data_IF_940957606360
#
_entry.id   IF_940957606360
#
_cell.length_a   1.000
_cell.length_b   1.000
_cell.length_c   1.000
_cell.angle_alpha   90.00
_cell.angle_beta   90.00
_cell.angle_gamma   90.00
#
_symmetry.space_group_name_H-M   'P 1'
#
loop_
_entity.id
_entity.type
_entity.pdbx_description
1 polymer ?
#
# COMPACT_ATOMS: atom_id res chain seq x y z
N UNK A 1 2.84 -7.53 -23.02
CA UNK A 1 2.47 -6.45 -22.14
C UNK A 1 2.59 -5.09 -22.94
N UNK A 2 1.43 -4.23 -23.12
CA UNK A 2 1.44 -3.02 -23.71
C UNK A 2 2.55 -2.17 -22.91
N UNK A 3 3.02 -0.61 -23.60
CA UNK A 3 4.28 -0.10 -22.51
C UNK A 3 3.37 1.00 -21.87
N UNK A 4 1.84 1.21 -22.14
CA UNK A 4 0.79 1.97 -21.50
C UNK A 4 1.13 1.21 -20.01
N UNK A 5 0.95 -0.05 -20.06
CA UNK A 5 0.45 -0.69 -18.76
C UNK A 5 1.83 -0.49 -17.92
N UNK A 6 2.65 -0.61 -18.35
CA UNK A 6 4.48 -0.88 -17.79
C UNK A 6 4.51 0.55 -16.61
N UNK A 7 4.35 1.79 -17.60
CA UNK A 7 3.86 3.05 -17.48
C UNK A 7 3.02 3.14 -15.93
N UNK A 8 1.85 2.78 -16.26
CA UNK A 8 1.14 2.73 -15.35
C UNK A 8 1.36 2.17 -14.18
N UNK A 9 1.90 1.25 -14.03
CA UNK A 9 2.37 0.06 -12.90
C UNK A 9 3.64 1.14 -12.03
N UNK A 10 4.41 1.50 -13.10
CA UNK A 10 5.75 2.25 -12.68
C UNK A 10 5.31 3.51 -11.77
N UNK A 11 4.04 4.53 -12.32
CA UNK A 11 3.33 5.51 -11.37
C UNK A 11 2.50 4.58 -10.30
N UNK A 12 2.29 3.34 -9.94
CA UNK A 12 1.16 2.54 -9.13
C UNK A 12 2.31 1.91 -8.16
N UNK A 13 3.83 1.80 -8.46
CA UNK A 13 4.29 1.22 -7.46
C UNK A 13 4.71 2.93 -6.55
N UNK A 14 5.00 3.92 -7.12
CA UNK A 14 5.38 4.76 -6.84
C UNK A 14 4.21 5.56 -5.47
N UNK A 15 3.24 4.94 -6.21
CA UNK A 15 1.88 5.84 -5.27
C UNK A 15 1.75 4.52 -4.01
N UNK A 16 1.67 3.38 -4.56
CA UNK A 16 2.08 2.34 -3.22
C UNK A 16 2.69 2.42 -2.13
N UNK A 17 4.34 3.00 -2.88
CA UNK A 17 5.63 3.35 -1.86
C UNK A 17 5.08 4.09 -1.23
N UNK A 18 4.46 5.38 -1.10
CA UNK A 18 4.26 6.62 -0.69
C UNK A 18 2.79 6.23 0.28
N UNK A 19 1.65 5.88 -0.11
CA UNK A 19 0.86 5.18 0.72
C UNK A 19 1.30 4.28 2.14
N UNK A 20 2.37 2.91 1.90
CA UNK A 20 3.24 2.83 2.93
C UNK A 20 3.61 3.66 3.91
N UNK A 21 4.39 4.16 3.07
CA UNK A 21 5.50 5.33 4.15
C UNK A 21 4.80 6.46 4.67
N UNK A 22 3.75 6.69 4.24
CA UNK A 22 2.46 7.52 5.24
C UNK A 22 2.01 6.45 6.28
N UNK A 23 1.22 5.40 5.82
CA UNK A 23 1.13 4.75 7.02
C UNK A 23 2.01 4.42 7.86
N UNK A 24 2.93 3.91 7.54
CA UNK A 24 4.35 3.72 8.28
C UNK A 24 4.50 5.27 9.18
N UNK A 25 4.35 6.21 8.75
CA UNK A 25 4.75 7.56 9.22
C UNK A 25 4.44 7.61 10.61
N UNK A 26 5.80 7.82 11.66
CA UNK A 26 4.87 7.65 13.12
C UNK A 26 4.73 9.53 13.64
N UNK A 27 3.60 9.55 14.34
CA UNK A 27 3.49 11.43 15.09
C UNK A 27 4.81 10.99 15.62
N UNK A 28 5.44 11.94 15.65
CA UNK A 28 6.84 12.92 15.76
C UNK A 28 7.42 12.01 17.50
N UNK A 29 6.86 11.38 18.15
CA UNK A 29 7.11 10.06 19.30
C UNK A 29 6.83 8.72 19.58
N UNK A 30 6.88 8.16 18.56
CA UNK A 30 6.52 6.63 18.19
C UNK A 30 7.66 6.29 17.73
N UNK A 31 8.35 5.08 17.44
CA UNK A 31 8.74 4.00 17.11
C UNK A 31 8.04 3.40 16.30
N UNK A 32 7.62 3.33 14.92
CA UNK A 32 6.89 2.12 14.24
C UNK A 32 8.06 1.02 14.28
N UNK A 33 7.85 -0.12 15.15
CA UNK A 33 8.28 -1.48 14.95
C UNK A 33 8.05 -2.33 13.74
N UNK A 34 9.61 -3.00 13.24
CA UNK A 34 9.34 -3.61 11.66
C UNK A 34 9.33 -3.14 10.78
N UNK A 35 9.27 -1.77 10.91
CA UNK A 35 8.82 -0.52 9.53
C UNK A 35 9.57 -1.33 8.49
N UNK A 36 10.38 -1.70 8.33
CA UNK A 36 11.56 -1.79 7.17
C UNK A 36 10.46 -2.82 6.84
N UNK A 37 10.13 -4.33 7.65
CA UNK A 37 9.87 -5.30 7.07
C UNK A 37 8.18 -5.36 6.83
N UNK A 38 7.61 -4.66 7.36
CA UNK A 38 6.12 -3.82 6.79
C UNK A 38 6.02 -3.42 5.92
N UNK A 39 7.12 -2.73 5.23
CA UNK A 39 7.55 -1.57 3.60
C UNK A 39 7.48 -3.10 2.79
N UNK A 40 8.41 -3.82 3.07
CA UNK A 40 8.65 -4.75 2.41
C UNK A 40 7.62 -5.77 2.13
N UNK A 41 7.19 -6.17 2.94
CA UNK A 41 6.01 -6.89 3.01
C UNK A 41 4.86 -6.43 1.82
N UNK A 42 4.48 -5.08 2.48
CA UNK A 42 3.13 -4.69 1.71
C UNK A 42 3.79 -4.58 -0.14
N UNK A 43 4.99 -4.06 -0.05
CA UNK A 43 4.96 -3.80 -1.36
C UNK A 43 5.77 -4.69 -2.34
N UNK A 44 6.00 -6.22 -1.99
CA UNK A 44 6.22 -7.22 -2.92
C UNK A 44 5.88 -7.82 -4.02
N UNK A 45 6.02 -8.22 -4.69
CA UNK A 45 5.80 -9.20 -5.41
C UNK A 45 4.85 -10.30 -5.18
N UNK A 46 5.26 -11.13 -4.10
CA UNK A 46 4.95 -11.91 -3.24
C UNK A 46 3.35 -11.94 -2.80
N UNK A 47 3.23 -10.31 -2.06
CA UNK A 47 1.83 -9.98 -1.93
C UNK A 47 0.76 -9.77 -2.47
N UNK A 48 1.51 -9.60 -3.43
CA UNK A 48 0.66 -8.82 -4.53
C UNK A 48 -0.20 -9.79 -5.49
N UNK A 49 1.04 -10.91 -5.55
CA UNK A 49 0.47 -12.16 -6.33
C UNK A 49 -0.77 -12.71 -5.80
N UNK A 50 -1.15 -12.42 -4.58
CA UNK A 50 -2.16 -12.84 -3.97
C UNK A 50 -3.69 -11.84 -4.36
N UNK A 51 -3.32 -11.07 -5.40
CA UNK A 51 -4.37 -9.90 -5.73
C UNK A 51 -4.71 -10.10 -6.75
N UNK A 52 -3.89 -10.26 -7.80
CA UNK A 52 -3.47 -10.66 -9.47
C UNK A 52 -2.05 -10.54 -10.04
N UNK A 53 -1.69 -10.46 -11.28
CA UNK A 53 -0.39 -10.29 -11.80
C UNK A 53 0.26 -9.06 -11.18
N UNK A 54 1.37 -8.78 -10.06
CA UNK A 54 1.58 -7.50 -9.46
C UNK A 54 1.89 -6.53 -10.69
N UNK A 55 2.09 -6.62 -12.06
CA UNK A 55 2.75 -5.19 -12.30
C UNK A 55 1.08 -5.09 -13.27
N UNK A 56 -0.09 -5.84 -13.02
CA UNK A 56 -1.45 -5.24 -13.54
C UNK A 56 -1.86 -4.79 -12.34
N UNK A 57 -1.53 -5.55 -11.02
CA UNK A 57 -1.78 -4.62 -10.05
C UNK A 57 -1.39 -3.73 -9.34
N UNK A 58 -0.23 -3.07 -9.72
CA UNK A 58 -0.05 -2.21 -9.58
C UNK A 58 -0.23 -0.93 -10.88
N UNK A 59 -0.50 -1.32 -12.34
CA UNK A 59 -1.20 -0.18 -13.23
C UNK A 59 -2.67 -0.08 -13.05
N UNK A 60 -2.93 -0.81 -12.32
CA UNK A 60 -4.32 -0.31 -11.77
C UNK A 60 -4.37 0.44 -10.53
N UNK A 61 -3.66 0.82 -9.70
CA UNK A 61 -3.25 1.68 -8.83
C UNK A 61 -2.78 3.18 -9.47
N UNK A 62 -2.02 2.86 -10.59
CA UNK A 62 -1.75 3.91 -11.28
C UNK A 62 -2.49 4.50 -12.51
N UNK A 63 -3.69 3.87 -12.92
CA UNK A 63 -4.59 4.15 -13.74
C UNK A 63 -5.23 5.01 -12.60
N UNK A 64 -5.97 4.45 -11.93
CA UNK A 64 -6.72 5.42 -10.34
C UNK A 64 -6.51 6.52 -10.29
N UNK A 65 -4.87 6.80 -9.51
CA UNK A 65 -4.43 7.93 -9.63
C UNK A 65 -4.24 9.09 -10.63
N UNK A 66 -3.71 8.39 -11.89
CA UNK A 66 -3.75 9.36 -12.73
C UNK A 66 -5.68 10.12 -13.74
N UNK A 67 -6.33 9.06 -12.84
CA UNK A 67 -8.27 9.66 -13.50
C UNK A 67 -8.49 10.47 -12.21
N UNK A 68 -8.19 9.77 -10.99
CA UNK A 68 -8.96 10.44 -9.72
C UNK A 68 -8.18 10.59 -8.87
N UNK A 69 -6.76 11.36 -8.82
CA UNK A 69 -5.90 11.48 -7.71
C UNK A 69 -5.66 10.83 -6.86
N UNK A 70 -4.98 11.15 -5.79
CA UNK A 70 -4.03 10.62 -4.62
C UNK A 70 -5.09 9.81 -3.76
N UNK A 71 -6.04 10.68 -3.22
CA UNK A 71 -7.49 10.26 -2.43
C UNK A 71 -8.08 8.96 -2.97
N UNK A 72 -8.31 8.54 -4.29
CA UNK A 72 -8.79 7.75 -4.48
C UNK A 72 -7.82 6.60 -4.65
N UNK A 73 -6.75 6.83 -4.79
CA UNK A 73 -6.00 5.21 -5.09
C UNK A 73 -5.27 4.94 -3.94
N UNK A 74 -5.31 5.66 -2.58
CA UNK A 74 -5.25 5.36 -1.69
C UNK A 74 -6.68 4.90 -1.02
N UNK A 75 -7.42 4.93 -0.96
CA UNK A 75 -9.05 4.46 -0.63
C UNK A 75 -8.91 3.15 -1.12
N UNK A 76 -8.42 2.94 -2.70
CA UNK A 76 -8.46 2.19 -3.36
C UNK A 76 -7.37 0.36 -2.48
N UNK A 77 -6.35 1.29 -2.21
CA UNK A 77 -5.13 0.38 -1.57
C UNK A 77 -5.47 -0.02 -0.17
N UNK A 78 -6.16 0.97 0.45
CA UNK A 78 -6.55 0.35 2.04
C UNK A 78 -7.46 -0.14 1.81
N UNK A 79 -8.45 -0.50 0.94
CA UNK A 79 -10.08 -1.38 0.96
C UNK A 79 -9.53 -2.47 0.20
N UNK A 80 -8.68 -2.53 -0.33
CA UNK A 80 -8.16 -4.03 -0.84
C UNK A 80 -7.40 -4.85 -0.76
N UNK A 81 -6.29 -4.18 0.02
CA UNK A 81 -5.40 -4.77 0.55
C UNK A 81 -4.64 -4.70 1.87
N UNK A 82 -5.40 -4.09 2.50
CA UNK A 82 -5.61 -3.38 4.70
C UNK A 82 -6.04 -4.70 5.01
N UNK A 83 -7.04 -5.34 5.11
CA UNK A 83 -7.03 -6.49 5.85
C UNK A 83 -6.25 -7.59 5.97
N UNK A 84 -5.81 -7.84 4.00
CA UNK A 84 -5.18 -9.28 3.89
C UNK A 84 -3.60 -8.77 4.18
N UNK A 85 -3.25 -7.42 4.34
CA UNK A 85 -1.56 -7.56 4.85
C UNK A 85 -1.83 -7.47 6.20
N UNK A 86 -2.74 -7.10 7.20
CA UNK A 86 -2.79 -7.24 8.49
C UNK A 86 -2.79 -8.65 9.01
N UNK A 87 -3.56 -9.53 8.28
CA UNK A 87 -3.68 -10.94 8.73
C UNK A 87 -1.96 -11.39 8.19
N UNK A 88 -1.38 -10.90 7.22
CA UNK A 88 -0.26 -11.82 6.75
C UNK A 88 0.81 -11.11 8.16
N UNK A 89 0.79 -10.27 8.02
CA UNK A 89 1.63 -9.48 9.03
C UNK A 89 1.48 -10.50 10.62
N UNK A 90 0.52 -10.43 10.90
CA UNK A 90 0.21 -11.01 12.47
C UNK A 90 0.93 -11.89 12.07
N UNK A 91 0.57 -12.77 11.15
CA UNK A 91 0.82 -14.44 10.78
C UNK A 91 2.82 -14.44 11.10
N UNK A 92 3.36 -13.84 9.97
CA UNK A 92 4.63 -13.58 10.50
C UNK A 92 5.44 -12.55 11.82
N UNK A 93 4.52 -12.50 12.58
CA UNK A 93 5.00 -11.98 13.70
C UNK A 93 5.08 -10.20 14.03
N UNK A 94 5.02 -9.63 12.63
CA UNK A 94 5.26 -8.22 12.41
C UNK A 94 4.33 -7.64 13.81
N UNK A 95 4.79 -6.25 14.24
CA UNK A 95 4.06 -5.13 15.02
C UNK A 95 3.23 -4.24 14.33
N UNK A 96 2.17 -4.89 14.00
CA UNK A 96 0.97 -4.12 13.50
C UNK A 96 0.28 -2.94 14.29
N UNK A 97 0.57 -2.94 15.98
CA UNK A 97 -1.06 -2.34 16.88
C UNK A 97 -1.23 -1.09 16.85
N UNK A 98 0.00 -0.26 16.17
CA UNK A 98 -0.10 1.29 17.01
C UNK A 98 -0.88 1.80 15.23
N UNK A 99 -1.04 0.89 14.19
CA UNK A 99 -0.94 1.41 13.24
C UNK A 99 -2.93 1.39 12.62
N UNK A 100 -3.85 1.03 13.67
CA UNK A 100 -5.06 0.91 12.88
C UNK A 100 -5.68 2.25 13.12
N UNK A 101 -4.80 2.96 13.69
CA UNK A 101 -5.82 4.67 13.60
C UNK A 101 -5.50 5.43 12.94
N UNK A 102 -4.14 5.25 11.78
CA UNK A 102 -3.86 6.33 10.71
C UNK A 102 -4.52 6.28 9.55
N UNK A 103 -4.79 4.76 9.17
CA UNK A 103 -5.54 4.95 7.73
C UNK A 103 -6.91 4.98 7.65
N UNK A 104 -7.24 5.58 9.19
CA UNK A 104 -8.84 6.06 8.77
C UNK A 104 -8.84 8.06 8.32
N UNK A 105 -7.54 8.44 8.60
CA UNK A 105 -7.89 10.13 8.97
C UNK A 105 -7.24 9.77 7.13
N UNK A 106 -6.71 9.32 6.59
CA UNK A 106 -6.54 9.36 4.83
C UNK A 106 -7.42 9.68 4.07
N UNK A 107 -8.71 9.06 4.32
CA UNK A 107 -9.95 9.00 3.94
C UNK A 107 -11.23 9.95 3.52
N UNK A 108 -10.63 10.86 3.97
CA UNK A 108 -11.76 11.84 4.87
C UNK A 108 -11.52 13.16 4.93
N UNK A 109 -10.10 13.95 4.27
CA UNK A 109 -9.56 15.19 4.46
C UNK A 109 -9.58 15.37 2.24
#
# INVERSE_FOLDING_TARGET
MNQTVRNQAWIGDAVLSLYVREWLSPCISQTVPDRNALYELFTSNQFLSGFGEPTAVEAEIGELYLRQGLPAAFAHIQARFGERFMRTARKLGLRVSSLQTAGAKNATS
#
